data_IF_884242355673
#
_entry.id   IF_884242355673
#
_cell.length_a   1.000
_cell.length_b   1.000
_cell.length_c   1.000
_cell.angle_alpha   90.00
_cell.angle_beta   90.00
_cell.angle_gamma   90.00
#
_symmetry.space_group_name_H-M   'P 1'
#
loop_
_entity.id
_entity.type
_entity.pdbx_description
1 polymer ?
#
# COMPACT_ATOMS: atom_id res chain seq x y z
N UNK A 1 8.88 17.72 -11.13
CA UNK A 1 7.57 17.61 -11.67
C UNK A 1 6.87 17.60 -10.14
N UNK A 2 5.70 17.89 -9.74
CA UNK A 2 4.74 18.16 -8.64
C UNK A 2 4.75 16.82 -8.86
N UNK A 3 4.66 16.24 -7.11
CA UNK A 3 3.72 14.70 -6.76
C UNK A 3 2.29 15.29 -6.76
N UNK A 4 1.61 14.26 -6.83
CA UNK A 4 0.29 14.69 -7.04
C UNK A 4 -0.70 13.63 -6.00
N UNK A 5 -1.82 14.13 -5.70
CA UNK A 5 -2.86 13.24 -4.67
C UNK A 5 -3.95 13.07 -5.35
N UNK A 6 -4.55 11.53 -5.42
CA UNK A 6 -5.61 11.32 -5.91
C UNK A 6 -6.76 10.89 -4.73
N UNK A 7 -7.53 11.55 -4.74
CA UNK A 7 -8.88 11.98 -3.51
C UNK A 7 -9.96 11.67 -4.15
N UNK A 8 -11.13 10.59 -3.89
CA UNK A 8 -12.71 10.53 -4.21
C UNK A 8 -12.69 9.45 -5.18
N UNK A 9 -12.52 9.67 -5.79
CA UNK A 9 -12.72 8.79 -7.31
C UNK A 9 -11.31 8.42 -8.03
N UNK A 10 -10.86 7.10 -7.79
CA UNK A 10 -9.81 6.09 -8.58
C UNK A 10 -9.53 6.59 -10.01
N UNK A 11 -10.75 7.13 -10.62
CA UNK A 11 -10.55 7.46 -12.47
C UNK A 11 -9.98 9.00 -12.79
N UNK A 12 -9.74 9.64 -11.04
CA UNK A 12 -8.87 10.59 -11.08
C UNK A 12 -7.43 10.67 -11.55
N UNK A 13 -7.53 9.40 -11.20
CA UNK A 13 -5.48 9.23 -11.83
C UNK A 13 -5.72 9.32 -13.47
N UNK A 14 -6.33 8.80 -14.38
CA UNK A 14 -6.50 9.38 -15.71
C UNK A 14 -5.95 10.58 -16.06
N UNK A 15 -6.06 11.57 -15.30
CA UNK A 15 -5.55 13.43 -15.14
C UNK A 15 -4.59 13.39 -14.78
N UNK A 16 -3.75 12.91 -14.56
CA UNK A 16 -2.23 12.97 -13.58
C UNK A 16 -1.49 13.09 -15.07
N UNK A 17 -0.22 13.41 -14.78
CA UNK A 17 1.34 13.12 -15.58
C UNK A 17 1.76 11.62 -15.27
N UNK A 18 2.13 10.82 -16.15
CA UNK A 18 2.93 9.86 -15.55
C UNK A 18 4.31 9.86 -14.80
N UNK A 19 3.76 9.10 -13.28
CA UNK A 19 4.93 9.46 -12.47
C UNK A 19 4.81 10.96 -11.57
N UNK A 20 4.06 11.28 -11.56
CA UNK A 20 3.08 12.14 -10.94
C UNK A 20 2.71 11.91 -9.59
N UNK A 21 1.86 10.00 -9.57
CA UNK A 21 1.18 10.33 -8.80
C UNK A 21 1.78 9.95 -7.33
N UNK A 22 1.41 9.96 -6.51
CA UNK A 22 2.65 9.66 -5.14
C UNK A 22 2.11 8.30 -4.42
N UNK A 23 3.30 7.50 -4.29
CA UNK A 23 3.29 6.46 -3.56
C UNK A 23 2.61 6.64 -1.46
N UNK A 24 2.37 5.31 -1.22
CA UNK A 24 1.94 5.30 0.11
C UNK A 24 3.00 6.13 0.83
N UNK A 25 4.25 5.70 0.90
CA UNK A 25 5.42 6.32 1.71
C UNK A 25 6.08 7.87 1.66
N UNK A 26 5.76 8.18 0.15
CA UNK A 26 5.65 9.59 0.03
C UNK A 26 4.51 10.34 0.77
N UNK A 27 3.24 9.96 0.11
CA UNK A 27 2.09 10.51 1.15
C UNK A 27 2.71 10.55 2.53
N UNK A 28 3.09 9.34 3.19
CA UNK A 28 3.36 9.57 4.94
C UNK A 28 3.82 10.48 4.96
N UNK A 29 5.22 10.75 4.13
CA UNK A 29 6.05 11.75 4.49
C UNK A 29 5.43 13.09 4.51
N UNK A 30 4.70 13.25 3.60
CA UNK A 30 3.91 14.21 3.40
C UNK A 30 2.90 14.62 4.88
N UNK A 31 2.32 14.04 5.16
CA UNK A 31 1.82 13.83 6.44
C UNK A 31 2.08 14.45 7.29
N UNK A 32 3.87 14.06 7.44
CA UNK A 32 4.54 14.52 8.57
C UNK A 32 5.09 15.83 8.65
N UNK A 33 4.82 16.84 7.58
CA UNK A 33 4.72 17.80 7.18
C UNK A 33 3.82 18.53 6.85
N UNK A 34 2.74 18.00 6.78
CA UNK A 34 1.18 18.85 6.39
C UNK A 34 0.07 18.22 7.61
N UNK A 35 -0.30 18.31 8.49
CA UNK A 35 -1.23 17.58 9.47
C UNK A 35 -2.44 17.86 8.91
N UNK A 36 -2.67 18.69 8.07
CA UNK A 36 -4.26 18.57 7.49
C UNK A 36 -4.38 17.26 6.40
N UNK A 37 -3.37 16.82 5.96
CA UNK A 37 -3.52 15.40 5.40
C UNK A 37 -3.41 14.48 5.89
N UNK A 38 -3.67 14.23 7.03
CA UNK A 38 -3.69 13.10 8.33
C UNK A 38 -4.81 12.65 8.24
N UNK A 39 -5.48 12.82 8.29
CA UNK A 39 -7.35 12.96 8.14
C UNK A 39 -7.91 12.54 6.59
N UNK A 40 -7.25 12.81 5.89
CA UNK A 40 -7.88 12.25 4.65
C UNK A 40 -7.75 11.00 4.03
N UNK A 41 -8.41 10.61 2.68
CA UNK A 41 -8.45 9.17 2.04
C UNK A 41 -7.88 9.45 0.99
N UNK A 42 -7.16 8.86 0.46
CA UNK A 42 -6.05 9.23 -0.96
C UNK A 42 -5.97 7.66 -1.42
N UNK A 43 -5.91 7.78 -2.81
CA UNK A 43 -5.70 6.39 -3.42
C UNK A 43 -3.99 7.08 -3.63
N UNK A 44 -3.25 5.60 -4.09
CA UNK A 44 -1.68 5.65 -4.02
C UNK A 44 -1.43 4.80 -5.41
N UNK A 45 -0.45 5.37 -5.85
CA UNK A 45 0.23 4.65 -6.65
C UNK A 45 1.06 3.20 -6.53
N UNK A 46 0.58 3.03 -5.26
CA UNK A 46 1.25 1.41 -5.15
C UNK A 46 -0.01 0.40 -5.21
N UNK A 47 0.16 -0.44 -6.01
CA UNK A 47 -0.57 -1.82 -6.33
C UNK A 47 -0.62 -2.57 -4.85
N UNK A 48 -1.81 -3.49 -4.63
CA UNK A 48 -2.10 -4.14 -3.92
C UNK A 48 -2.46 -6.12 -4.20
N UNK A 49 -1.93 -6.56 -4.22
CA UNK A 49 -1.94 -8.01 -5.27
C UNK A 49 -1.93 -9.00 -4.11
N UNK A 50 -2.69 -10.25 -4.00
CA UNK A 50 -2.62 -11.27 -3.36
C UNK A 50 -2.65 -12.81 -4.41
N UNK A 51 -2.12 -13.20 -3.58
CA UNK A 51 -2.10 -14.52 -4.50
C UNK A 51 -1.74 -15.94 -3.61
N UNK A 52 -1.93 -17.53 -3.73
CA UNK A 52 -1.56 -18.49 -3.49
C UNK A 52 -0.51 -19.22 -4.14
N UNK A 53 0.98 -19.15 -3.73
CA UNK A 53 1.99 -19.96 -4.34
C UNK A 53 2.70 -20.78 -3.93
N UNK A 54 3.16 -21.88 -3.85
CA UNK A 54 3.71 -22.92 -3.30
C UNK A 54 3.32 -22.98 -1.58
N UNK A 55 1.99 -23.08 -1.17
CA UNK A 55 1.76 -23.26 -0.03
C UNK A 55 1.68 -21.97 1.05
N UNK A 56 1.75 -20.58 0.37
CA UNK A 56 2.20 -19.46 1.03
C UNK A 56 0.83 -18.83 0.47
N UNK A 57 0.29 -17.74 1.05
CA UNK A 57 -0.42 -16.58 0.74
C UNK A 57 0.44 -15.41 0.85
N UNK A 58 0.12 -14.89 -0.58
CA UNK A 58 1.17 -13.63 -0.64
C UNK A 58 0.55 -12.77 -1.00
N UNK A 59 1.26 -11.45 -0.09
CA UNK A 59 0.26 -10.27 -0.14
C UNK A 59 1.93 -9.21 -1.11
N UNK A 60 1.38 -8.59 -2.29
CA UNK A 60 2.65 -8.14 -3.37
C UNK A 60 2.11 -6.77 -2.77
N UNK A 61 3.57 -5.85 -2.71
CA UNK A 61 2.84 -4.31 -2.28
C UNK A 61 3.94 -3.91 -4.02
N UNK A 62 3.38 -3.36 -4.99
CA UNK A 62 3.75 -2.54 -6.32
C UNK A 62 3.94 -1.31 -6.40
N UNK A 63 5.02 -0.96 -6.83
CA UNK A 63 5.36 0.19 -7.13
C UNK A 63 4.31 0.96 -8.80
N UNK A 64 4.09 2.25 -9.03
CA UNK A 64 2.86 2.52 -10.04
C UNK A 64 3.61 1.73 -11.47
N UNK A 65 4.54 1.51 -12.17
CA UNK A 65 4.59 0.76 -12.98
C UNK A 65 4.46 -0.64 -13.32
N UNK A 66 3.97 -1.11 -12.03
CA UNK A 66 3.41 -2.86 -11.76
C UNK A 66 2.37 -2.98 -11.61
N UNK A 67 1.78 -1.42 -10.88
CA UNK A 67 0.68 -1.94 -10.44
C UNK A 67 -0.74 -2.22 -11.63
N UNK A 68 -1.07 -3.18 -11.22
CA UNK A 68 -2.03 -3.91 -12.24
C UNK A 68 -3.18 -2.89 -12.37
N UNK A 69 -3.65 -2.52 -11.70
CA UNK A 69 -5.30 -1.76 -11.18
C UNK A 69 -4.71 -0.65 -11.94
N UNK A 70 -3.93 0.43 -12.48
CA UNK A 70 -3.48 1.67 -12.68
C UNK A 70 -3.38 1.11 -14.36
N UNK A 71 -2.44 -0.07 -14.29
CA UNK A 71 -2.06 -0.49 -16.15
C UNK A 71 -3.35 -0.57 -16.94
N UNK A 72 -4.61 -1.52 -16.32
CA UNK A 72 -5.92 -1.57 -16.44
C UNK A 72 -6.66 -0.92 -16.34
N UNK A 73 -6.81 -0.04 -15.63
CA UNK A 73 -7.62 1.05 -14.45
C UNK A 73 -9.26 0.73 -15.11
N UNK A 74 -9.51 1.42 -16.35
CA UNK A 74 -11.39 1.12 -16.76
C UNK A 74 -11.70 -0.28 -16.32
N UNK A 75 -11.26 -1.80 -16.66
CA UNK A 75 -11.41 -3.14 -16.70
C UNK A 75 -11.39 -2.93 -15.04
N UNK A 76 -10.03 -2.40 -14.16
CA UNK A 76 -10.04 -2.90 -12.58
C UNK A 76 -11.13 -2.06 -12.12
N UNK A 77 -11.55 -0.55 -12.52
CA UNK A 77 -12.88 0.17 -12.04
C UNK A 77 -13.90 -0.86 -12.27
N UNK A 78 -14.23 -0.94 -12.93
CA UNK A 78 -15.83 -1.64 -13.25
C UNK A 78 -15.66 -2.90 -12.59
N UNK A 79 -14.31 -3.96 -12.03
CA UNK A 79 -14.61 -5.16 -11.42
C UNK A 79 -14.76 -4.82 -9.97
N UNK A 80 -13.63 -3.63 -9.64
CA UNK A 80 -14.13 -3.46 -8.06
C UNK A 80 -15.05 -2.90 -7.98
N UNK A 81 -15.51 -1.93 -8.70
CA UNK A 81 -17.18 -1.18 -8.13
C UNK A 81 -18.42 -2.18 -8.48
N UNK A 82 -18.36 -3.41 -8.98
CA UNK A 82 -19.24 -4.06 -9.77
C UNK A 82 -18.75 -5.26 -8.94
N UNK A 83 -18.36 -5.87 -8.86
CA UNK A 83 -17.67 -7.48 -8.22
C UNK A 83 -17.27 -7.58 -6.52
N UNK A 84 -16.55 -5.99 -6.39
CA UNK A 84 -15.53 -5.60 -5.26
C UNK A 84 -14.50 -6.21 -4.86
N UNK A 85 -13.79 -6.86 -6.54
CA UNK A 85 -12.50 -7.41 -6.32
C UNK A 85 -11.93 -7.37 -7.98
N UNK A 86 -10.75 -6.77 -8.09
CA UNK A 86 -10.34 -7.19 -9.29
C UNK A 86 -9.01 -8.01 -9.75
N UNK A 87 -9.52 -9.32 -11.00
CA UNK A 87 -8.77 -9.97 -10.94
C UNK A 87 -7.97 -10.05 -12.25
N UNK A 88 -6.89 -9.19 -12.14
CA UNK A 88 -5.94 -9.38 -13.44
C UNK A 88 -5.10 -10.89 -13.82
N UNK A 89 -4.87 -10.61 -15.35
CA UNK A 89 -4.69 -11.98 -16.00
C UNK A 89 -3.41 -12.32 -15.66
N UNK A 90 -3.08 -13.61 -15.58
CA UNK A 90 -2.05 -14.43 -15.01
C UNK A 90 -0.65 -13.97 -15.21
N UNK A 91 0.22 -13.25 -16.54
CA UNK A 91 0.99 -12.52 -17.00
C UNK A 91 1.28 -11.30 -16.39
N UNK A 92 0.34 -11.03 -16.00
CA UNK A 92 0.50 -9.12 -15.18
C UNK A 92 0.60 -9.28 -14.10
N UNK A 93 0.09 -10.35 -13.28
CA UNK A 93 -0.29 -10.48 -11.62
C UNK A 93 1.68 -11.48 -11.40
N UNK A 94 1.78 -11.96 -12.60
CA UNK A 94 3.50 -13.01 -12.38
C UNK A 94 4.05 -11.88 -12.46
N UNK A 95 4.44 -10.59 -13.72
CA UNK A 95 5.54 -9.72 -13.68
C UNK A 95 5.39 -8.78 -12.61
N UNK A 96 4.28 -8.13 -12.05
CA UNK A 96 4.31 -7.97 -10.44
C UNK A 96 4.95 -8.47 -9.44
N UNK A 97 4.53 -10.09 -9.65
CA UNK A 97 5.65 -10.73 -8.59
C UNK A 97 7.04 -10.87 -8.50
N UNK A 98 6.98 -10.84 -9.91
CA UNK A 98 8.54 -10.91 -9.79
C UNK A 98 9.61 -9.93 -10.60
N UNK A 99 8.87 -8.46 -10.16
CA UNK A 99 10.05 -7.29 -10.21
C UNK A 99 10.46 -7.23 -9.35
N UNK A 100 11.81 -6.45 -9.06
CA UNK A 100 12.18 -6.29 -8.49
C UNK A 100 11.92 -4.73 -7.08
N UNK A 101 11.12 -4.12 -7.50
CA UNK A 101 11.05 -3.36 -7.06
C UNK A 101 9.11 -3.62 -5.68
N UNK A 102 8.82 -5.38 -6.14
CA UNK A 102 7.86 -5.33 -5.35
C UNK A 102 8.15 -6.08 -3.96
N UNK A 103 7.07 -5.88 -3.13
CA UNK A 103 7.49 -6.12 -2.01
C UNK A 103 6.45 -7.25 -1.58
N UNK A 104 6.63 -8.32 -1.47
CA UNK A 104 6.25 -9.58 -1.16
C UNK A 104 6.43 -10.25 0.15
N UNK A 105 5.26 -10.01 0.79
CA UNK A 105 4.99 -10.80 2.42
C UNK A 105 4.13 -11.24 2.44
N UNK A 106 4.76 -12.69 3.33
CA UNK A 106 4.00 -14.09 3.40
C UNK A 106 3.10 -13.50 4.73
N UNK A 107 1.68 -13.59 4.38
CA UNK A 107 0.38 -13.20 5.28
C UNK A 107 0.48 -14.05 6.39
N UNK A 108 0.90 -15.10 6.34
CA UNK A 108 1.15 -16.13 7.75
C UNK A 108 1.70 -15.82 8.76
N UNK A 109 3.01 -15.05 8.77
CA UNK A 109 3.73 -14.16 9.28
C UNK A 109 2.96 -12.36 9.84
N UNK A 110 2.17 -12.33 9.18
CA UNK A 110 1.57 -11.04 10.04
C UNK A 110 0.59 -11.67 11.05
N UNK A 111 0.46 -11.11 12.34
CA UNK A 111 -0.81 -10.65 13.08
C UNK A 111 -1.53 -10.08 12.84
N UNK A 112 -2.46 -11.04 11.56
CA UNK A 112 -3.60 -10.00 11.49
C UNK A 112 -4.45 -10.49 12.75
N UNK A 113 -5.14 -8.98 12.55
CA UNK A 113 -6.44 -8.79 13.66
C UNK A 113 -7.70 -9.31 12.58
N UNK A 114 -8.49 -9.91 13.01
CA UNK A 114 -9.70 -10.68 12.47
C UNK A 114 -10.98 -9.22 12.77
N UNK A 115 -11.46 -9.01 11.38
CA UNK A 115 -12.96 -8.27 11.37
C UNK A 115 -13.60 -9.14 11.50
N UNK A 116 -14.87 -8.51 11.73
CA UNK A 116 -16.59 -8.81 10.87
C UNK A 116 -16.39 -9.30 9.37
N UNK A 117 -16.65 -9.97 9.18
CA UNK A 117 -16.91 -10.59 7.94
C UNK A 117 -15.52 -11.73 7.20
N UNK A 118 -14.71 -11.85 8.20
CA UNK A 118 -14.09 -12.56 7.24
C UNK A 118 -12.46 -11.68 6.84
N UNK A 119 -12.70 -10.30 6.81
CA UNK A 119 -11.04 -9.54 6.36
C UNK A 119 -10.53 -9.55 7.88
N UNK A 120 -9.12 -9.59 7.53
CA UNK A 120 -8.19 -9.17 8.79
C UNK A 120 -7.26 -7.83 8.31
N UNK A 121 -6.86 -7.10 9.13
CA UNK A 121 -6.09 -6.22 9.15
C UNK A 121 -4.54 -6.27 9.88
N UNK A 122 -3.71 -5.84 9.40
CA UNK A 122 -2.37 -5.78 9.87
C UNK A 122 -2.24 -4.56 10.68
N UNK A 123 -2.20 -4.03 12.01
CA UNK A 123 -1.40 -2.98 12.71
C UNK A 123 -0.35 -2.53 13.30
N UNK A 124 0.37 -1.56 12.68
CA UNK A 124 1.67 -1.45 12.88
C UNK A 124 1.59 -0.42 14.64
N UNK A 125 1.68 -0.93 15.86
CA UNK A 125 1.77 0.28 16.69
C UNK A 125 3.01 0.45 16.47
N UNK A 126 2.84 2.20 16.78
CA UNK A 126 4.05 3.37 16.36
C UNK A 126 5.13 3.16 17.58
N UNK A 127 4.81 2.76 18.75
CA UNK A 127 5.62 2.56 20.08
C UNK A 127 6.39 1.40 20.16
N UNK A 128 5.90 0.19 19.45
CA UNK A 128 6.79 -0.94 19.49
C UNK A 128 7.07 -1.34 17.87
N UNK A 129 7.47 -0.73 17.40
CA UNK A 129 7.55 -1.15 15.45
C UNK A 129 9.43 -2.18 15.93
N UNK A 130 10.03 -1.60 16.73
CA UNK A 130 11.30 -2.67 17.31
C UNK A 130 10.36 -4.35 17.51
N UNK A 131 9.40 -4.57 17.71
CA UNK A 131 8.66 -5.59 18.14
C UNK A 131 8.24 -6.24 16.81
N UNK A 132 8.15 -5.60 15.78
CA UNK A 132 7.84 -6.40 14.26
C UNK A 132 8.93 -7.53 14.14
N UNK A 133 8.14 -8.56 13.15
CA UNK A 133 8.86 -9.58 12.81
C UNK A 133 9.73 -9.11 11.44
N UNK A 134 10.33 -10.01 10.49
CA UNK A 134 10.85 -9.62 9.59
C UNK A 134 9.85 -8.95 8.27
N UNK A 135 9.05 -9.92 8.41
CA UNK A 135 7.80 -9.62 7.62
C UNK A 135 6.67 -8.27 7.54
N UNK A 136 6.12 -8.13 8.58
CA UNK A 136 5.84 -7.03 9.27
C UNK A 136 6.37 -6.06 8.90
N UNK A 137 7.76 -5.75 9.46
CA UNK A 137 8.49 -4.79 9.50
C UNK A 137 8.80 -4.45 7.75
N UNK A 138 9.07 -5.24 7.09
CA UNK A 138 8.63 -5.12 5.41
C UNK A 138 7.52 -4.71 4.85
N UNK A 139 6.40 -4.82 5.28
CA UNK A 139 4.99 -4.10 4.45
C UNK A 139 5.65 -3.23 5.27
N UNK A 140 5.66 -2.79 6.43
CA UNK A 140 5.56 -1.44 7.30
C UNK A 140 6.44 -0.26 6.86
N UNK A 141 7.66 -0.77 6.33
CA UNK A 141 9.23 -0.27 6.08
C UNK A 141 8.20 0.51 4.27
N UNK A 142 7.56 -0.15 3.36
CA UNK A 142 6.76 0.09 2.26
C UNK A 142 5.86 1.20 2.62
N UNK A 143 5.12 1.17 3.68
CA UNK A 143 3.97 1.90 3.83
C UNK A 143 4.54 3.34 4.34
N UNK A 144 5.41 3.33 5.57
CA UNK A 144 5.69 4.23 6.43
C UNK A 144 7.00 5.18 5.77
N UNK A 145 8.11 4.15 4.65
CA UNK A 145 9.04 5.04 4.19
C UNK A 145 10.26 3.77 4.38
N UNK A 146 11.01 3.26 3.29
CA UNK A 146 11.74 2.53 3.13
C UNK A 146 13.04 2.49 3.58
N UNK A 147 13.39 3.49 4.06
CA UNK A 147 14.60 3.77 4.47
C UNK A 147 14.42 3.78 6.22
N UNK A 148 15.64 3.69 7.11
CA UNK A 148 15.23 4.02 8.81
C UNK A 148 14.81 5.26 9.16
N UNK A 149 15.69 6.11 8.50
CA UNK A 149 15.06 7.70 8.99
C UNK A 149 13.90 8.27 8.31
N UNK A 150 13.58 7.85 7.67
CA UNK A 150 11.96 8.13 7.08
C UNK A 150 11.18 7.09 7.74
N UNK A 151 10.84 5.96 8.20
CA UNK A 151 10.30 4.64 8.98
C UNK A 151 10.26 5.39 10.30
N UNK A 152 11.45 5.63 11.13
CA UNK A 152 11.48 6.18 12.64
C UNK A 152 11.02 7.38 12.61
N UNK A 153 10.67 9.07 11.49
CA UNK A 153 10.34 9.47 11.77
C UNK A 153 8.70 9.92 11.41
N UNK A 154 8.74 8.68 10.73
CA UNK A 154 7.20 8.88 10.72
C UNK A 154 6.51 8.06 11.58
N UNK A 155 6.98 7.07 12.48
CA UNK A 155 6.31 6.19 13.23
C UNK A 155 6.52 7.42 14.70
N UNK A 156 7.60 8.08 14.89
CA UNK A 156 7.85 8.97 15.97
C UNK A 156 6.42 9.90 15.86
N UNK A 157 6.08 10.64 14.26
CA UNK A 157 4.79 11.20 14.44
C UNK A 157 3.62 10.34 14.59
N UNK A 158 3.67 9.02 14.38
CA UNK A 158 2.17 8.43 14.88
C UNK A 158 2.21 8.54 16.28
N UNK A 159 3.23 7.88 16.93
CA UNK A 159 3.30 7.62 18.60
C UNK A 159 2.62 8.62 19.22
N UNK A 160 3.24 9.87 18.83
CA UNK A 160 2.80 11.33 19.49
C UNK A 160 1.35 11.55 19.38
N UNK A 161 0.68 11.20 18.01
CA UNK A 161 -0.38 12.00 17.94
C UNK A 161 -1.71 10.94 18.09
N UNK A 162 -0.87 9.67 18.81
CA UNK A 162 -1.98 9.02 18.14
C UNK A 162 -2.74 8.01 17.98
N UNK A 163 -2.51 8.09 16.55
CA UNK A 163 -3.54 7.87 15.78
C UNK A 163 -2.19 7.13 14.85
N UNK A 164 -2.87 6.41 14.08
CA UNK A 164 -2.30 5.47 12.88
C UNK A 164 -3.47 5.79 11.77
N UNK A 165 -2.76 5.90 10.43
CA UNK A 165 -3.90 5.97 8.79
C UNK A 165 -4.49 4.68 9.12
#
# INVERSE_FOLDING_TARGET
>A
MKLENVIGDLLGYKRLYSSTFQHVDQLTTEQRTNPELRNQWFYTADGGLYTFQKRKCLWIITREPQNVVLENIDEAYRQLTGQGNYFPGTEAAKTSLEHKDSVVVNLKELELVRAYGGQGYFVVDPKAVKKLNSEERKAAQRIYGPDEENFGLNMEMFAEEGKTP
#
